data_IF_114274781710
#
_entry.id   IF_114274781710
#
_cell.length_a   1.000
_cell.length_b   1.000
_cell.length_c   1.000
_cell.angle_alpha   90.00
_cell.angle_beta   90.00
_cell.angle_gamma   90.00
#
_symmetry.space_group_name_H-M   'P 1'
#
loop_
_entity.id
_entity.type
_entity.pdbx_description
1 polymer ?
#
# COMPACT_ATOMS: atom_id res chain seq x y z
N UNK A 1 30.66 -6.61 22.65
CA UNK A 1 30.67 -5.36 20.86
C UNK A 1 29.53 -5.91 20.68
N UNK A 2 28.59 -4.93 19.92
CA UNK A 2 27.56 -5.30 19.32
C UNK A 2 27.76 -6.28 17.79
N UNK A 3 26.86 -7.30 18.11
CA UNK A 3 27.12 -8.10 16.68
C UNK A 3 26.36 -7.07 15.67
N UNK A 4 27.06 -7.10 14.34
CA UNK A 4 26.71 -6.05 12.91
C UNK A 4 25.43 -6.68 12.55
N UNK A 5 25.56 -8.53 12.67
CA UNK A 5 24.26 -9.45 12.21
C UNK A 5 23.11 -9.58 13.11
N UNK A 6 22.55 -8.60 13.77
CA UNK A 6 21.34 -8.71 14.88
C UNK A 6 20.04 -8.53 13.55
N UNK A 7 20.67 -7.36 13.07
CA UNK A 7 19.26 -7.12 11.97
C UNK A 7 19.34 -7.69 10.99
N UNK A 8 19.93 -8.47 10.19
CA UNK A 8 20.36 -9.49 9.25
C UNK A 8 19.50 -11.02 10.10
N UNK A 9 19.89 -10.95 10.70
CA UNK A 9 18.85 -12.15 11.53
C UNK A 9 17.76 -12.13 11.62
N UNK A 10 16.72 -11.31 11.76
CA UNK A 10 15.06 -11.07 11.96
C UNK A 10 15.03 -11.30 10.00
N UNK A 11 15.28 -10.70 9.17
CA UNK A 11 15.18 -10.74 8.01
C UNK A 11 15.64 -12.24 7.23
N UNK A 12 16.65 -13.10 7.87
CA UNK A 12 16.89 -14.75 8.10
C UNK A 12 15.90 -15.43 8.21
N UNK A 13 15.36 -14.48 9.41
CA UNK A 13 14.16 -15.52 10.18
C UNK A 13 13.14 -15.60 9.81
N UNK A 14 12.18 -14.29 9.04
CA UNK A 14 11.32 -14.90 8.27
C UNK A 14 11.49 -14.44 6.90
N UNK A 15 12.83 -14.76 6.04
CA UNK A 15 12.72 -15.72 5.53
C UNK A 15 12.80 -14.78 3.63
N UNK A 16 12.56 -13.54 4.18
CA UNK A 16 13.47 -12.21 3.46
C UNK A 16 14.31 -11.77 2.87
N UNK A 17 15.81 -12.47 2.94
CA UNK A 17 16.73 -12.48 2.71
C UNK A 17 16.70 -13.31 1.34
N UNK A 18 17.51 -12.92 0.10
CA UNK A 18 18.11 -13.74 -1.32
C UNK A 18 18.39 -14.39 -0.99
N UNK A 19 19.40 -15.59 -1.66
CA UNK A 19 19.94 -16.46 -1.78
C UNK A 19 21.84 -16.00 -1.49
N UNK A 20 21.83 -14.81 -1.89
CA UNK A 20 23.01 -13.62 -1.80
C UNK A 20 23.15 -13.68 -0.42
N UNK A 21 22.33 -12.87 0.66
CA UNK A 21 21.34 -12.32 1.76
C UNK A 21 21.96 -13.46 2.58
N UNK A 22 21.43 -15.00 2.27
CA UNK A 22 21.49 -15.91 3.05
C UNK A 22 22.58 -16.53 3.67
N UNK A 23 23.47 -16.85 2.61
CA UNK A 23 25.11 -17.61 2.89
C UNK A 23 26.04 -16.74 3.68
N UNK A 24 26.19 -15.24 3.64
CA UNK A 24 26.98 -14.51 5.04
C UNK A 24 25.88 -15.15 6.61
N UNK A 25 24.80 -14.78 6.44
CA UNK A 25 24.36 -14.81 7.93
C UNK A 25 24.40 -16.60 8.61
N UNK A 26 24.41 -17.22 7.34
CA UNK A 26 23.66 -19.08 7.52
C UNK A 26 26.06 -19.29 7.85
N UNK A 27 26.93 -18.39 7.46
CA UNK A 27 28.36 -18.54 7.81
C UNK A 27 28.77 -17.71 9.30
N UNK A 28 28.42 -16.75 9.64
CA UNK A 28 27.83 -15.87 10.91
C UNK A 28 27.10 -17.24 12.37
N UNK A 29 26.36 -17.60 11.70
CA UNK A 29 25.87 -18.40 12.77
C UNK A 29 26.48 -19.43 12.89
N UNK A 30 27.79 -20.29 12.25
CA UNK A 30 28.49 -21.14 12.67
C UNK A 30 29.32 -20.61 13.63
N UNK A 31 29.88 -19.40 13.83
CA UNK A 31 30.65 -18.89 14.79
C UNK A 31 30.19 -17.79 15.84
N UNK A 32 29.53 -17.41 15.45
CA UNK A 32 28.39 -16.78 16.60
C UNK A 32 27.62 -17.28 17.97
N UNK A 33 28.19 -17.74 19.06
CA UNK A 33 27.03 -18.07 19.70
C UNK A 33 25.52 -17.22 19.92
N UNK A 34 26.20 -15.90 20.26
CA UNK A 34 25.16 -15.10 20.76
C UNK A 34 23.75 -14.75 19.27
N UNK A 35 23.96 -14.46 17.99
CA UNK A 35 23.38 -14.64 17.30
C UNK A 35 22.27 -16.11 17.11
N UNK A 36 23.00 -17.61 17.56
CA UNK A 36 22.46 -18.76 17.44
C UNK A 36 21.19 -18.82 18.42
N UNK A 37 21.40 -18.06 19.81
CA UNK A 37 20.52 -18.12 21.21
C UNK A 37 19.44 -17.29 20.44
N UNK A 38 19.56 -16.13 20.19
CA UNK A 38 18.93 -14.61 19.70
C UNK A 38 17.95 -15.66 18.29
N UNK A 39 18.43 -16.41 17.18
CA UNK A 39 17.62 -17.12 16.18
C UNK A 39 16.43 -18.30 17.05
N UNK A 40 17.25 -18.98 18.01
CA UNK A 40 16.49 -19.80 18.64
C UNK A 40 15.53 -19.53 19.89
N UNK A 41 15.29 -18.17 19.88
CA UNK A 41 13.99 -17.47 21.08
C UNK A 41 13.62 -17.18 19.78
N UNK A 42 13.79 -16.61 18.80
CA UNK A 42 12.58 -15.92 18.05
C UNK A 42 12.09 -17.15 17.82
N UNK A 43 12.42 -18.83 17.25
CA UNK A 43 11.74 -19.75 16.72
C UNK A 43 10.91 -20.17 17.75
N UNK A 44 11.37 -19.72 19.05
CA UNK A 44 10.26 -20.25 20.17
C UNK A 44 9.41 -19.70 20.45
N UNK A 45 9.58 -18.29 19.82
CA UNK A 45 8.00 -17.65 20.05
C UNK A 45 7.04 -17.82 18.87
N UNK A 46 7.73 -18.16 17.86
CA UNK A 46 7.30 -18.19 16.87
C UNK A 46 6.29 -19.56 16.68
N UNK A 47 7.07 -20.55 17.43
CA UNK A 47 6.26 -21.37 17.47
C UNK A 47 5.16 -21.60 18.45
N UNK A 48 5.23 -20.60 20.03
CA UNK A 48 4.72 -20.39 20.63
C UNK A 48 2.62 -19.45 20.14
N UNK A 49 2.98 -18.90 18.92
CA UNK A 49 2.08 -17.99 18.40
C UNK A 49 1.25 -18.55 17.44
N UNK A 50 2.18 -20.18 17.18
CA UNK A 50 1.41 -21.00 15.71
C UNK A 50 0.57 -22.25 16.75
N UNK A 51 1.09 -22.13 17.87
CA UNK A 51 0.27 -22.98 18.69
C UNK A 51 -0.75 -22.40 19.81
N UNK A 52 -1.02 -20.84 19.42
CA UNK A 52 -1.88 -20.05 20.44
C UNK A 52 -2.45 -19.70 19.98
N UNK A 53 -3.15 -20.43 18.41
CA UNK A 53 -3.81 -19.89 17.19
C UNK A 53 -5.13 -19.67 17.90
N UNK A 54 -5.58 -18.48 17.99
CA UNK A 54 -6.59 -17.96 18.45
C UNK A 54 -7.99 -18.76 17.11
N UNK A 55 -8.73 -19.15 17.13
CA UNK A 55 -9.97 -19.56 16.43
C UNK A 55 -10.73 -18.17 15.60
N UNK A 56 -10.52 -17.97 14.37
CA UNK A 56 -11.02 -16.57 14.13
C UNK A 56 -12.52 -16.96 14.40
N UNK A 57 -12.86 -15.33 14.58
CA UNK A 57 -14.52 -15.45 14.88
C UNK A 57 -14.96 -16.04 13.95
N UNK A 58 -16.20 -16.89 14.60
CA UNK A 58 -17.03 -17.54 13.35
C UNK A 58 -17.37 -16.78 11.75
N UNK A 59 -17.52 -15.49 12.66
CA UNK A 59 -18.81 -14.48 11.35
C UNK A 59 -17.64 -14.08 10.11
N UNK A 60 -16.48 -14.14 10.32
CA UNK A 60 -15.04 -13.92 9.83
C UNK A 60 -15.20 -14.96 8.99
N UNK A 61 -14.95 -16.23 9.13
CA UNK A 61 -14.87 -17.42 7.92
C UNK A 61 -16.27 -17.27 7.09
N UNK A 62 -17.38 -17.21 7.56
CA UNK A 62 -18.63 -17.25 6.30
C UNK A 62 -18.35 -16.29 5.60
N UNK A 63 -18.03 -15.11 6.17
CA UNK A 63 -18.16 -13.93 5.07
C UNK A 63 -16.55 -13.75 4.20
N UNK A 64 -15.28 -14.66 4.72
CA UNK A 64 -14.38 -14.73 3.42
C UNK A 64 -15.07 -15.96 2.61
N UNK A 65 -15.27 -16.78 3.15
CA UNK A 65 -16.16 -18.05 2.40
C UNK A 65 -17.23 -17.92 1.25
N UNK A 66 -18.11 -16.80 1.59
CA UNK A 66 -19.59 -16.24 0.73
C UNK A 66 -18.16 -15.23 0.01
N UNK A 67 -17.21 -14.71 -0.06
CA UNK A 67 -16.63 -13.66 -0.90
C UNK A 67 -16.17 -14.44 -2.13
N UNK A 68 -15.62 -15.47 -1.35
CA UNK A 68 -14.35 -16.21 -2.49
C UNK A 68 -15.44 -17.28 -3.66
N UNK A 69 -16.46 -17.63 -2.83
CA UNK A 69 -17.50 -17.95 -3.42
C UNK A 69 -18.20 -16.86 -4.83
N UNK A 70 -18.78 -15.74 -4.14
CA UNK A 70 -19.00 -15.05 -5.02
C UNK A 70 -18.13 -14.52 -5.83
N UNK A 71 -16.62 -14.44 -6.14
CA UNK A 71 -15.76 -14.38 -6.96
C UNK A 71 -15.52 -15.25 -8.24
N UNK A 72 -15.96 -16.73 -8.06
CA UNK A 72 -16.23 -17.57 -9.56
C UNK A 72 -16.83 -17.09 -10.19
N UNK A 73 -18.13 -16.28 -10.18
CA UNK A 73 -19.38 -16.09 -10.63
C UNK A 73 -19.12 -15.24 -11.84
N UNK A 74 -18.36 -13.82 -11.45
CA UNK A 74 -17.92 -12.88 -12.12
C UNK A 74 -17.75 -13.31 -13.73
N UNK A 75 -17.12 -14.05 -14.67
CA UNK A 75 -17.18 -13.91 -16.11
C UNK A 75 -18.38 -14.42 -16.67
N UNK A 76 -19.11 -15.03 -16.20
CA UNK A 76 -20.50 -15.44 -16.63
C UNK A 76 -21.68 -14.68 -17.34
N UNK A 77 -21.66 -13.54 -15.78
CA UNK A 77 -22.27 -12.23 -15.69
C UNK A 77 -21.71 -10.96 -16.65
N UNK A 78 -20.55 -10.98 -17.00
CA UNK A 78 -19.91 -10.47 -17.66
C UNK A 78 -20.85 -10.10 -19.16
N UNK A 79 -20.32 -11.01 -19.49
CA UNK A 79 -20.97 -11.76 -20.96
C UNK A 79 -22.39 -11.31 -21.51
N UNK A 80 -23.41 -11.50 -20.35
CA UNK A 80 -24.77 -11.43 -20.34
C UNK A 80 -24.97 -9.96 -20.60
N UNK A 81 -24.34 -8.88 -19.53
CA UNK A 81 -23.84 -7.44 -20.01
C UNK A 81 -23.61 -7.14 -21.16
N UNK A 82 -22.44 -7.63 -21.58
CA UNK A 82 -21.91 -7.05 -22.64
C UNK A 82 -23.14 -8.04 -23.81
N UNK A 83 -24.00 -9.07 -23.71
CA UNK A 83 -24.36 -9.30 -25.04
C UNK A 83 -25.88 -8.23 -25.14
N UNK A 84 -26.49 -7.69 -23.84
CA UNK A 84 -27.96 -7.35 -24.05
C UNK A 84 -27.50 -5.26 -24.23
N UNK A 85 -25.89 -5.45 -24.41
CA UNK A 85 -25.98 -3.73 -24.43
C UNK A 85 -25.34 -2.84 -25.34
N UNK A 86 -25.23 -4.44 -26.79
CA UNK A 86 -24.63 -3.75 -27.91
C UNK A 86 -25.64 -2.51 -28.62
N UNK A 87 -26.77 -2.67 -28.21
CA UNK A 87 -27.48 -2.15 -29.41
C UNK A 87 -27.51 -0.25 -28.79
N UNK A 88 -26.88 -0.23 -27.31
CA UNK A 88 -26.60 1.13 -26.99
C UNK A 88 -25.38 1.49 -27.15
N UNK A 89 -24.17 0.42 -26.74
CA UNK A 89 -22.94 0.54 -27.22
C UNK A 89 -22.93 1.69 -29.10
N UNK A 90 -23.97 0.51 -30.09
CA UNK A 90 -23.47 1.31 -31.19
C UNK A 90 -24.19 2.59 -31.46
N UNK A 91 -25.35 2.88 -31.04
CA UNK A 91 -25.78 3.99 -30.70
C UNK A 91 -25.16 5.11 -30.38
N UNK A 92 -24.22 5.14 -28.70
CA UNK A 92 -23.01 5.75 -28.46
C UNK A 92 -22.14 6.18 -29.36
N UNK A 93 -21.34 4.88 -30.43
CA UNK A 93 -20.34 5.21 -31.45
C UNK A 93 -20.90 5.74 -33.04
N UNK A 94 -22.47 5.64 -33.55
CA UNK A 94 -22.62 6.88 -34.18
C UNK A 94 -22.96 8.32 -33.70
N UNK A 95 -23.27 8.48 -32.47
CA UNK A 95 -22.87 10.04 -32.39
C UNK A 95 -21.12 9.83 -32.15
N UNK A 96 -20.35 9.58 -32.25
CA UNK A 96 -18.97 9.77 -31.93
C UNK A 96 -18.57 10.18 -33.36
N UNK A 97 -18.66 9.43 -34.23
CA UNK A 97 -18.71 9.88 -35.93
C UNK A 97 -19.01 10.78 -35.87
N UNK A 98 -20.68 11.05 -36.01
CA UNK A 98 -21.35 12.07 -36.33
C UNK A 98 -20.29 13.79 -35.70
N UNK A 99 -19.81 13.47 -34.09
CA UNK A 99 -19.40 14.43 -33.59
C UNK A 99 -18.13 14.35 -34.17
N UNK A 100 -17.17 13.60 -34.53
CA UNK A 100 -15.84 13.84 -35.36
C UNK A 100 -15.78 14.35 -37.02
N UNK A 101 -16.83 13.99 -37.52
CA UNK A 101 -17.40 14.26 -39.07
C UNK A 101 -17.72 16.07 -38.37
N UNK A 102 -18.26 16.35 -37.71
CA UNK A 102 -18.84 17.68 -37.48
C UNK A 102 -18.32 18.58 -37.35
N UNK A 103 -16.47 18.11 -36.20
CA UNK A 103 -15.95 18.87 -36.04
C UNK A 103 -15.13 19.12 -36.78
N UNK A 104 -14.63 18.18 -38.26
CA UNK A 104 -13.62 17.72 -38.81
C UNK A 104 -14.35 18.85 -40.28
N UNK A 105 -15.30 18.92 -40.04
CA UNK A 105 -16.35 20.01 -41.11
C UNK A 105 -16.09 21.37 -40.59
N UNK A 106 -16.59 21.89 -39.46
CA UNK A 106 -16.20 22.86 -38.94
C UNK A 106 -14.81 23.57 -38.53
N UNK A 107 -13.98 22.50 -39.07
CA UNK A 107 -12.14 22.91 -39.10
C UNK A 107 -12.57 23.80 -40.46
N UNK A 108 -12.48 23.40 -41.31
CA UNK A 108 -12.46 23.57 -42.86
C UNK A 108 -13.28 24.41 -43.63
N UNK A 109 -14.57 25.46 -42.45
CA UNK A 109 -14.93 26.46 -43.15
C UNK A 109 -14.40 27.44 -42.15
N UNK A 110 -13.79 28.50 -42.62
CA UNK A 110 -12.59 29.80 -42.10
C UNK A 110 -12.36 29.71 -40.62
N UNK A 111 -11.25 29.42 -40.35
CA UNK A 111 -10.59 29.58 -38.93
C UNK A 111 -11.03 30.23 -37.94
N UNK A 112 -11.98 30.21 -36.94
CA UNK A 112 -11.75 30.90 -35.91
C UNK A 112 -10.64 31.03 -35.28
N UNK A 113 -10.30 32.49 -35.07
CA UNK A 113 -9.56 33.03 -34.39
C UNK A 113 -9.51 32.04 -32.46
N UNK A 114 -9.22 31.19 -32.63
CA UNK A 114 -9.46 29.93 -31.64
C UNK A 114 -7.98 30.56 -30.53
N UNK A 115 -7.14 31.91 -30.76
CA UNK A 115 -6.06 32.21 -29.47
C UNK A 115 -7.45 32.65 -28.35
N UNK A 116 -8.11 32.87 -28.46
CA UNK A 116 -9.51 33.18 -27.53
C UNK A 116 -10.35 32.32 -26.73
N UNK A 117 -9.77 30.97 -26.95
CA UNK A 117 -10.16 30.00 -25.87
C UNK A 117 -9.20 29.47 -25.43
N UNK A 118 -8.19 29.68 -25.30
CA UNK A 118 -6.84 29.36 -24.42
C UNK A 118 -7.86 29.22 -22.99
N UNK A 119 -7.76 27.92 -22.52
CA UNK A 119 -8.45 27.65 -21.20
C UNK A 119 -7.78 28.64 -20.40
N UNK A 120 -7.45 29.30 -19.27
CA UNK A 120 -6.75 29.82 -18.65
C UNK A 120 -6.17 28.64 -17.61
N UNK A 121 -5.13 28.12 -18.04
CA UNK A 121 -4.29 27.36 -17.09
C UNK A 121 -3.61 27.43 -16.05
N UNK A 122 -3.31 29.05 -16.35
CA UNK A 122 -2.85 29.41 -14.92
C UNK A 122 -3.41 29.15 -13.37
N UNK A 123 -4.62 29.65 -13.46
CA UNK A 123 -5.69 29.72 -12.14
C UNK A 123 -5.95 27.99 -12.02
N UNK A 124 -5.69 27.15 -13.04
CA UNK A 124 -5.35 25.67 -12.61
C UNK A 124 -3.97 25.05 -11.81
N UNK A 125 -3.06 26.14 -12.48
CA UNK A 125 -1.99 25.45 -12.50
C UNK A 125 -1.95 25.62 -10.85
N UNK A 126 -2.25 27.07 -10.28
CA UNK A 126 -1.96 27.38 -9.21
C UNK A 126 -2.36 27.11 -7.60
N UNK A 127 -3.76 26.60 -8.35
CA UNK A 127 -4.46 25.58 -7.19
C UNK A 127 -4.02 24.25 -7.56
N UNK A 128 -3.43 23.16 -8.67
CA UNK A 128 -2.54 22.20 -8.52
C UNK A 128 -1.53 22.14 -7.39
N UNK A 129 -0.65 23.61 -7.76
CA UNK A 129 0.52 23.60 -6.42
C UNK A 129 0.41 23.76 -4.98
N UNK A 130 -0.68 24.47 -5.37
CA UNK A 130 -1.35 24.39 -3.48
C UNK A 130 -1.77 23.38 -2.53
N UNK A 131 -1.75 22.27 -3.98
CA UNK A 131 -2.78 20.93 -3.12
C UNK A 131 -1.54 20.27 -3.43
N UNK A 132 -0.59 20.29 -4.08
CA UNK A 132 0.43 19.15 -3.69
C UNK A 132 1.48 19.93 -2.52
N UNK A 133 1.25 21.31 -2.00
CA UNK A 133 2.04 21.70 -0.65
C UNK A 133 1.52 21.18 0.38
N UNK A 134 -0.15 21.03 0.46
CA UNK A 134 -0.94 20.83 1.40
C UNK A 134 -0.96 19.16 1.82
N UNK A 135 -0.57 18.33 0.85
CA UNK A 135 -0.13 17.00 1.09
C UNK A 135 1.09 16.77 2.13
N UNK A 136 2.43 17.38 1.53
CA UNK A 136 3.35 17.26 2.27
C UNK A 136 2.93 18.03 3.77
N UNK A 137 2.33 18.93 3.88
CA UNK A 137 2.33 19.50 5.17
C UNK A 137 1.54 18.85 5.90
N UNK A 138 0.44 17.81 5.52
CA UNK A 138 0.05 16.88 6.27
C UNK A 138 0.98 15.79 6.74
N UNK A 139 1.70 15.30 5.85
CA UNK A 139 2.66 14.09 5.80
C UNK A 139 3.70 14.13 7.17
N UNK A 140 3.84 15.33 6.88
CA UNK A 140 4.75 16.03 8.01
C UNK A 140 4.35 16.26 9.34
N UNK A 141 3.39 16.92 9.33
CA UNK A 141 2.24 17.50 10.49
C UNK A 141 1.87 15.64 11.28
N UNK A 142 1.22 15.08 10.33
CA UNK A 142 1.09 13.56 11.24
C UNK A 142 2.22 13.08 11.43
N UNK A 143 3.71 12.58 10.87
CA UNK A 143 4.73 12.31 11.45
C UNK A 143 5.33 12.35 12.33
N UNK A 144 5.24 14.44 12.81
CA UNK A 144 5.57 14.85 13.98
C UNK A 144 4.95 14.75 15.13
N UNK A 145 3.44 14.48 15.09
CA UNK A 145 2.51 13.94 16.23
C UNK A 145 2.81 12.76 16.43
N UNK A 146 3.17 11.97 15.68
CA UNK A 146 3.44 10.46 16.24
C UNK A 146 5.18 10.31 17.09
N UNK A 147 5.59 11.33 16.60
CA UNK A 147 7.24 10.93 17.64
C UNK A 147 7.03 11.98 19.12
N UNK A 148 5.86 13.23 19.25
CA UNK A 148 5.78 13.32 20.07
C UNK A 148 5.42 12.60 21.26
N UNK A 149 4.55 12.00 21.41
CA UNK A 149 3.89 10.77 22.11
C UNK A 149 4.60 9.92 22.47
N UNK A 150 5.72 9.67 21.60
CA UNK A 150 6.69 8.22 21.92
C UNK A 150 8.00 9.13 23.35
N UNK A 151 8.28 10.37 22.96
CA UNK A 151 9.18 11.09 24.00
C UNK A 151 8.47 10.51 25.55
N UNK A 152 7.49 11.25 25.68
CA UNK A 152 6.80 11.24 27.02
C UNK A 152 6.28 9.75 27.47
N UNK A 153 6.53 8.67 26.80
CA UNK A 153 6.02 7.32 27.39
C UNK A 153 7.54 7.13 27.84
N UNK A 154 8.80 7.23 27.17
CA UNK A 154 9.66 6.92 27.54
C UNK A 154 10.43 7.24 28.77
N UNK A 155 10.39 8.45 29.18
CA UNK A 155 10.66 9.02 30.22
C UNK A 155 9.96 8.84 31.49
N UNK A 156 8.86 8.40 31.66
CA UNK A 156 7.77 7.75 32.52
C UNK A 156 8.48 6.69 32.89
N UNK A 157 9.03 5.74 31.49
CA UNK A 157 9.39 4.17 32.34
C UNK A 157 10.61 4.38 32.49
N UNK A 158 11.61 5.08 32.31
CA UNK A 158 12.87 5.20 32.74
C UNK A 158 12.87 5.55 34.65
N UNK A 159 11.99 6.58 34.70
CA UNK A 159 11.72 6.89 36.38
C UNK A 159 10.90 5.78 37.37
N UNK A 160 10.53 5.43 36.67
CA UNK A 160 9.73 4.26 37.31
C UNK A 160 10.67 2.82 37.30
N UNK A 161 11.65 2.89 36.44
CA UNK A 161 12.82 1.73 36.73
C UNK A 161 13.56 2.02 37.50
N UNK A 162 14.53 3.38 38.12
CA UNK A 162 14.83 4.24 39.07
C UNK A 162 14.40 4.11 40.56
N UNK A 163 13.05 4.20 40.60
CA UNK A 163 12.41 3.85 41.74
C UNK A 163 11.88 2.53 42.27
N UNK A 164 12.22 1.17 41.61
CA UNK A 164 12.39 0.00 41.88
C UNK A 164 13.83 -0.34 42.02
N UNK A 165 14.70 0.08 41.62
CA UNK A 165 16.24 -0.03 41.89
C UNK A 165 17.02 0.28 43.53
N UNK A 166 15.79 0.99 44.28
CA UNK A 166 16.13 1.47 45.73
C UNK A 166 15.51 0.48 46.80
#
# INVERSE_FOLDING_TARGET
MECRFKEKLLLYFYGELDEVGKAPVSEHLNSCKDCRNDLEALKKISDYFEETTASPPDLALENVLNTAAAGQTGFREIIKVFRMQWKKIALGLSFAAVFVVSVNVLTHIDKPDLTSMAWETSAVSEKLDSMEYSIYKIRFDTSLSYFSDFDYTYEGIQSQKEEIEL
#
